data_IF_443262145261
#
_entry.id   IF_443262145261
#
_cell.length_a   1.000
_cell.length_b   1.000
_cell.length_c   1.000
_cell.angle_alpha   90.00
_cell.angle_beta   90.00
_cell.angle_gamma   90.00
#
_symmetry.space_group_name_H-M   'P 1'
#
loop_
_entity.id
_entity.type
_entity.pdbx_description
1 polymer ?
#
# COMPACT_ATOMS: atom_id res chain seq x y z
N UNK A 1 -12.69 -17.46 -2.02
CA UNK A 1 -11.25 -17.09 -2.08
C UNK A 1 -11.09 -16.46 -0.67
N UNK A 2 -10.32 -16.66 0.22
CA UNK A 2 -9.72 -16.44 1.46
C UNK A 2 -8.94 -15.08 0.87
N UNK A 3 -9.51 -13.79 0.87
CA UNK A 3 -8.56 -12.72 0.23
C UNK A 3 -6.44 -12.93 1.41
N UNK A 4 -6.08 -13.21 0.96
CA UNK A 4 -4.99 -13.32 1.21
C UNK A 4 -4.37 -12.13 1.38
N UNK A 5 -3.79 -11.47 2.32
CA UNK A 5 -3.30 -9.89 2.24
C UNK A 5 -1.58 -9.95 1.63
N UNK A 6 -1.43 -9.83 0.95
CA UNK A 6 0.04 -9.56 0.01
C UNK A 6 0.49 -7.63 -0.31
N UNK A 7 1.90 -7.96 -0.34
CA UNK A 7 2.14 -6.54 -0.29
C UNK A 7 4.19 -7.23 -0.53
N UNK A 8 4.31 -6.86 -1.45
CA UNK A 8 6.10 -6.84 -1.84
C UNK A 8 6.01 -5.47 -2.66
N UNK A 9 7.45 -5.04 -2.26
CA UNK A 9 8.42 -4.02 -2.54
C UNK A 9 10.19 -4.17 -2.47
N UNK A 10 10.51 -3.72 -3.52
CA UNK A 10 11.69 -3.58 -3.16
C UNK A 10 12.40 -2.70 -3.92
N UNK A 11 12.51 -1.23 -3.64
CA UNK A 11 13.20 0.03 -4.21
C UNK A 11 13.41 1.02 -3.17
N UNK A 12 14.58 2.09 -3.79
CA UNK A 12 15.20 2.78 -2.50
C UNK A 12 14.60 4.06 -3.10
N UNK A 13 13.84 4.54 -1.93
CA UNK A 13 13.37 5.95 -2.27
C UNK A 13 12.11 6.94 -3.24
N UNK A 14 11.12 6.79 -2.59
CA UNK A 14 9.94 7.19 -3.69
C UNK A 14 8.76 8.00 -2.87
N UNK A 15 8.53 8.98 -3.58
CA UNK A 15 8.04 10.18 -3.28
C UNK A 15 6.24 9.79 -3.81
N UNK A 16 5.45 9.10 -2.43
CA UNK A 16 4.07 9.20 -3.25
C UNK A 16 3.08 10.17 -3.38
N UNK A 17 3.00 10.04 -4.86
CA UNK A 17 1.75 10.79 -5.81
C UNK A 17 0.87 10.71 -6.05
N UNK A 18 0.53 9.49 -5.70
CA UNK A 18 -0.96 8.95 -5.72
C UNK A 18 -1.33 7.56 -5.09
N UNK A 19 -3.17 7.92 -4.58
CA UNK A 19 -3.34 6.41 -4.11
C UNK A 19 -4.58 6.76 -4.11
N UNK A 20 -4.93 5.11 -5.49
CA UNK A 20 -5.92 4.62 -5.60
C UNK A 20 -6.69 3.76 -5.34
N UNK A 21 -7.97 3.68 -5.05
CA UNK A 21 -9.07 2.50 -4.62
C UNK A 21 -9.65 1.95 -5.67
N UNK A 22 -9.09 0.56 -6.03
CA UNK A 22 -9.59 -0.39 -7.42
C UNK A 22 -10.37 -1.37 -6.25
N UNK A 23 -11.81 -1.56 -6.62
CA UNK A 23 -12.46 -2.33 -6.43
C UNK A 23 -12.54 -4.11 -6.40
N UNK A 24 -12.52 -4.88 -5.74
CA UNK A 24 -12.24 -6.27 -6.10
C UNK A 24 -13.47 -6.51 -7.51
N UNK A 25 -12.59 -7.15 -8.61
CA UNK A 25 -12.54 -7.27 -10.33
C UNK A 25 -11.89 -9.00 -10.55
N UNK A 26 -12.47 -9.10 -11.66
CA UNK A 26 -12.10 -10.19 -12.68
C UNK A 26 -11.06 -9.87 -13.48
N UNK A 27 -9.81 -10.22 -13.18
CA UNK A 27 -8.82 -9.77 -14.39
C UNK A 27 -8.34 -11.23 -15.35
N UNK A 28 -9.05 -11.15 -16.93
CA UNK A 28 -9.16 -12.19 -18.01
C UNK A 28 -7.29 -11.26 -18.54
N UNK A 29 -6.45 -12.96 -19.06
CA UNK A 29 -5.31 -12.73 -19.78
C UNK A 29 -5.31 -14.29 -20.81
N UNK A 30 -4.75 -13.54 -21.45
CA UNK A 30 -4.56 -14.78 -22.80
C UNK A 30 -4.91 -14.79 -23.67
N UNK A 31 -4.64 -15.66 -25.51
CA UNK A 31 -4.86 -15.49 -26.51
C UNK A 31 -7.12 -16.17 -26.34
N UNK A 32 -7.53 -14.64 -26.19
CA UNK A 32 -9.28 -14.98 -26.19
C UNK A 32 -9.59 -15.10 -25.29
N UNK A 33 -8.75 -14.18 -23.71
CA UNK A 33 -9.11 -13.80 -22.21
C UNK A 33 -9.84 -15.25 -21.70
N UNK A 34 -8.62 -16.74 -22.06
CA UNK A 34 -9.38 -17.73 -21.48
C UNK A 34 -8.71 -18.32 -19.95
N UNK A 35 -7.91 -17.28 -19.43
CA UNK A 35 -7.53 -17.37 -18.15
C UNK A 35 -8.07 -16.36 -17.52
N UNK A 36 -8.61 -16.69 -16.00
CA UNK A 36 -9.15 -15.85 -15.42
C UNK A 36 -8.48 -15.90 -13.94
N UNK A 37 -8.41 -14.26 -13.38
CA UNK A 37 -8.15 -14.47 -12.16
C UNK A 37 -8.82 -13.73 -11.22
N UNK A 38 -9.21 -13.91 -10.48
CA UNK A 38 -9.97 -12.95 -9.11
C UNK A 38 -9.07 -11.96 -8.59
N UNK A 39 -9.10 -10.85 -8.80
CA UNK A 39 -8.25 -9.69 -8.05
C UNK A 39 -9.04 -9.72 -6.96
N UNK A 40 -8.52 -9.27 -5.89
CA UNK A 40 -8.78 -8.51 -4.07
C UNK A 40 -9.28 -7.01 -4.41
N UNK A 41 -9.88 -6.52 -3.50
CA UNK A 41 -9.29 -5.52 -3.38
C UNK A 41 -8.26 -4.69 -3.53
N UNK A 42 -8.16 -3.62 -3.68
CA UNK A 42 -6.44 -3.10 -4.08
C UNK A 42 -6.66 -1.61 -3.40
N UNK A 43 -5.38 -0.98 -3.08
CA UNK A 43 -4.88 0.32 -2.89
C UNK A 43 -3.68 0.53 -3.80
N UNK A 44 -3.77 1.07 -5.26
CA UNK A 44 -2.86 1.26 -5.63
C UNK A 44 -2.01 2.95 -5.70
N UNK A 45 -0.41 2.05 -5.54
CA UNK A 45 -0.36 3.97 -4.89
C UNK A 45 0.80 3.82 -5.84
N UNK A 46 0.86 5.07 -6.24
CA UNK A 46 1.77 5.37 -7.39
C UNK A 46 2.72 6.38 -6.90
N UNK A 47 3.84 6.32 -7.59
CA UNK A 47 4.97 6.77 -7.01
C UNK A 47 5.77 8.11 -8.21
N UNK A 48 6.48 8.51 -7.63
CA UNK A 48 7.53 9.70 -8.35
C UNK A 48 8.19 9.03 -9.22
N UNK A 49 8.05 9.21 -10.26
CA UNK A 49 9.00 8.39 -11.39
C UNK A 49 8.43 7.36 -12.00
N UNK A 50 7.21 7.29 -11.81
CA UNK A 50 6.39 6.06 -12.90
C UNK A 50 6.41 4.62 -12.31
N UNK A 51 7.01 4.59 -11.10
CA UNK A 51 6.72 3.32 -10.08
C UNK A 51 5.40 2.58 -9.40
N UNK A 52 4.81 2.00 -9.40
CA UNK A 52 3.44 1.59 -9.52
C UNK A 52 3.57 0.33 -8.26
N UNK A 53 2.71 0.35 -6.82
CA UNK A 53 2.91 -0.24 -5.72
C UNK A 53 1.10 -0.71 -5.80
N UNK A 54 0.57 -1.96 -5.48
CA UNK A 54 -0.40 -2.63 -5.29
C UNK A 54 -0.51 -3.21 -4.13
N UNK A 55 -1.81 -2.68 -2.92
CA UNK A 55 -1.55 -3.64 -1.63
C UNK A 55 -2.87 -4.33 -1.50
N UNK A 56 -3.12 -5.37 -1.86
CA UNK A 56 -4.04 -6.11 -1.74
C UNK A 56 -4.55 -6.45 -0.39
N UNK A 57 -5.51 -6.03 0.60
CA UNK A 57 -5.88 -5.74 1.61
C UNK A 57 -7.38 -6.60 1.66
N UNK A 58 -7.83 -7.60 3.07
CA UNK A 58 -9.10 -7.73 3.15
C UNK A 58 -10.07 -6.33 3.88
N UNK A 59 -10.84 -6.47 3.78
CA UNK A 59 -11.54 -5.12 3.98
C UNK A 59 -11.51 -5.10 5.79
N UNK A 60 -11.32 -6.31 6.22
CA UNK A 60 -11.23 -6.10 7.70
C UNK A 60 -9.82 -5.78 8.30
N UNK A 61 -8.42 -6.15 7.38
CA UNK A 61 -7.23 -5.71 7.31
C UNK A 61 -6.82 -4.24 7.20
N UNK A 62 -7.53 -3.76 6.49
CA UNK A 62 -7.79 -2.29 5.83
C UNK A 62 -8.25 -1.41 6.85
N UNK A 63 -9.45 -1.47 7.51
CA UNK A 63 -9.86 -0.80 8.43
C UNK A 63 -8.50 -1.26 9.88
N UNK A 64 -8.16 -2.14 9.77
CA UNK A 64 -7.64 -2.33 11.24
C UNK A 64 -6.46 -1.62 10.74
N UNK A 65 -5.62 -1.51 10.01
CA UNK A 65 -4.46 -0.27 9.65
C UNK A 65 -4.91 0.99 9.41
N UNK A 66 -6.19 1.31 8.91
CA UNK A 66 -6.82 2.24 9.59
C UNK A 66 -6.83 2.96 10.46
N UNK A 67 -7.06 2.05 11.41
CA UNK A 67 -7.44 2.34 12.92
C UNK A 67 -5.62 2.99 13.68
N UNK A 68 -5.15 1.99 13.05
CA UNK A 68 -3.64 1.87 13.61
C UNK A 68 -2.97 2.96 12.89
N UNK A 69 -3.19 3.72 11.53
CA UNK A 69 -1.88 4.28 11.13
C UNK A 69 -1.71 5.50 11.90
N UNK A 70 -3.16 6.37 12.43
CA UNK A 70 -2.58 7.69 12.61
C UNK A 70 -1.76 7.75 14.18
N UNK A 71 -1.38 6.31 14.93
CA UNK A 71 -0.65 6.42 15.55
C UNK A 71 0.70 6.39 15.51
N UNK A 72 1.07 5.33 14.29
CA UNK A 72 2.11 5.07 13.76
C UNK A 72 2.70 6.19 13.30
N UNK A 73 2.01 6.99 12.85
CA UNK A 73 2.05 8.41 12.16
C UNK A 73 2.87 9.34 13.56
N UNK A 74 1.88 9.51 14.24
CA UNK A 74 2.68 10.29 15.87
C UNK A 74 3.69 9.81 16.12
N UNK A 75 4.13 8.46 16.39
CA UNK A 75 5.08 7.92 17.20
C UNK A 75 6.36 8.19 16.17
N UNK A 76 5.97 8.36 14.96
CA UNK A 76 6.84 8.43 14.07
C UNK A 76 7.61 10.07 13.46
N UNK A 77 6.91 11.10 14.20
CA UNK A 77 6.72 12.18 14.31
C UNK A 77 7.68 12.87 15.40
N UNK A 78 7.42 11.77 16.56
CA UNK A 78 7.99 12.00 18.05
C UNK A 78 9.47 11.83 18.18
N UNK A 79 9.74 10.36 17.65
CA UNK A 79 11.04 9.72 16.96
C UNK A 79 11.82 10.77 15.34
N UNK A 80 11.25 11.66 15.04
CA UNK A 80 12.18 12.33 14.24
C UNK A 80 12.10 13.58 15.05
N UNK A 81 11.29 14.34 15.60
CA UNK A 81 11.63 16.09 16.59
C UNK A 81 12.98 15.11 17.88
N UNK A 82 12.98 14.12 18.13
CA UNK A 82 13.55 13.61 19.33
C UNK A 82 15.30 13.37 18.22
N UNK A 83 15.42 13.16 17.32
CA UNK A 83 16.12 12.63 16.76
C UNK A 83 17.15 14.32 15.87
N UNK A 84 16.12 15.32 15.69
CA UNK A 84 16.61 16.34 15.50
C UNK A 84 17.36 17.22 16.33
N UNK A 85 16.42 16.90 17.81
CA UNK A 85 17.10 17.66 19.11
C UNK A 85 18.28 17.47 19.00
N UNK A 86 18.39 15.80 19.18
CA UNK A 86 19.83 15.52 19.45
C UNK A 86 20.77 15.53 19.11
N UNK A 87 20.82 16.08 17.61
CA UNK A 87 21.64 16.84 16.32
C UNK A 87 22.19 17.51 16.31
N UNK A 88 21.55 18.74 16.95
CA UNK A 88 21.78 20.26 17.37
C UNK A 88 22.50 20.10 18.53
N UNK A 89 22.76 19.54 19.56
CA UNK A 89 22.93 19.36 20.51
C UNK A 89 24.50 18.96 21.42
#
# INVERSE_FOLDING_TARGET
MIAMSYASMRGFTFELREVEYAPAHEYRWGPEEEYVNQIAATVDLRFEGGMSLCLSLSIEDARALAEQLPQILMLHDAAERVAAEKAVA
#
